data_IF_990061194791
#
_entry.id   IF_990061194791
#
_cell.length_a   1.000
_cell.length_b   1.000
_cell.length_c   1.000
_cell.angle_alpha   90.00
_cell.angle_beta   90.00
_cell.angle_gamma   90.00
#
_symmetry.space_group_name_H-M   'P 1'
#
loop_
_entity.id
_entity.type
_entity.pdbx_description
1 polymer ?
#
# COMPACT_ATOMS: atom_id res chain seq x y z
N UNK A 1 71.75 -46.05 -60.23
CA UNK A 1 70.58 -46.39 -59.20
C UNK A 1 70.77 -44.97 -57.94
N UNK A 2 71.45 -44.70 -57.81
CA UNK A 2 71.64 -43.47 -56.38
C UNK A 2 70.64 -42.43 -56.35
N UNK A 3 70.35 -41.94 -58.04
CA UNK A 3 69.24 -40.60 -57.93
C UNK A 3 68.11 -41.31 -57.81
N UNK A 4 67.52 -41.76 -57.92
CA UNK A 4 66.01 -42.30 -57.71
C UNK A 4 65.91 -42.66 -56.10
N UNK A 5 66.87 -43.16 -55.03
CA UNK A 5 66.49 -42.99 -53.88
C UNK A 5 66.28 -42.03 -53.09
N UNK A 6 67.38 -41.08 -53.47
CA UNK A 6 67.56 -39.86 -52.79
C UNK A 6 65.92 -38.85 -53.38
N UNK A 7 65.57 -38.85 -54.62
CA UNK A 7 64.00 -38.24 -54.71
C UNK A 7 63.26 -38.87 -53.99
N UNK A 8 63.37 -40.34 -54.27
CA UNK A 8 62.07 -41.03 -53.06
C UNK A 8 62.45 -41.08 -51.59
N UNK A 9 63.39 -40.43 -51.06
CA UNK A 9 63.42 -39.82 -49.86
C UNK A 9 63.24 -38.22 -49.33
N UNK A 10 63.13 -37.61 -49.85
CA UNK A 10 62.83 -36.26 -50.20
C UNK A 10 61.30 -36.57 -50.29
N UNK A 11 60.70 -37.12 -51.62
CA UNK A 11 59.51 -36.75 -51.45
C UNK A 11 58.50 -37.48 -50.11
N UNK A 12 59.47 -38.10 -49.58
CA UNK A 12 58.71 -39.27 -48.14
C UNK A 12 58.90 -38.35 -47.02
N UNK A 13 59.95 -37.15 -47.29
CA UNK A 13 60.28 -36.09 -45.91
C UNK A 13 59.40 -35.18 -46.30
N UNK A 14 59.33 -34.68 -47.36
CA UNK A 14 58.09 -33.75 -47.51
C UNK A 14 56.47 -33.98 -47.32
N UNK A 15 56.09 -35.31 -47.65
CA UNK A 15 55.24 -36.13 -47.66
C UNK A 15 54.50 -35.89 -45.93
N UNK A 16 55.75 -36.89 -44.87
CA UNK A 16 55.44 -36.38 -43.69
C UNK A 16 55.43 -34.98 -42.87
N UNK A 17 56.50 -33.90 -43.71
CA UNK A 17 56.08 -32.42 -43.24
C UNK A 17 55.12 -31.88 -43.23
N UNK A 18 54.04 -32.05 -45.00
CA UNK A 18 52.67 -32.14 -45.05
C UNK A 18 52.28 -32.53 -44.25
N UNK A 19 51.57 -33.55 -44.26
CA UNK A 19 51.03 -34.31 -42.85
C UNK A 19 51.24 -33.91 -41.27
N UNK A 20 52.37 -33.52 -41.11
CA UNK A 20 52.62 -33.30 -39.88
C UNK A 20 52.02 -31.85 -39.87
N UNK A 21 51.72 -30.56 -40.62
CA UNK A 21 51.21 -29.77 -40.78
C UNK A 21 50.00 -29.78 -40.93
N UNK A 22 49.40 -30.71 -41.58
CA UNK A 22 48.14 -30.78 -41.49
C UNK A 22 47.54 -31.23 -40.49
N UNK A 23 48.04 -32.18 -39.91
CA UNK A 23 47.66 -32.15 -37.96
C UNK A 23 47.44 -31.58 -37.24
N UNK A 24 48.17 -30.20 -37.44
CA UNK A 24 48.28 -29.29 -36.26
C UNK A 24 47.51 -28.23 -37.02
N UNK A 25 47.60 -28.13 -38.09
CA UNK A 25 46.13 -27.34 -38.51
C UNK A 25 45.04 -27.65 -37.83
N UNK A 26 44.67 -28.99 -38.55
CA UNK A 26 43.73 -29.65 -37.87
C UNK A 26 43.29 -29.38 -36.37
N UNK A 27 44.81 -29.56 -35.50
CA UNK A 27 44.58 -29.56 -33.71
C UNK A 27 44.84 -28.03 -33.90
N UNK A 28 44.55 -27.02 -34.21
CA UNK A 28 44.49 -25.72 -33.99
C UNK A 28 43.13 -25.45 -34.34
N UNK A 29 42.53 -25.83 -35.42
CA UNK A 29 41.37 -25.52 -35.81
C UNK A 29 40.14 -26.21 -35.11
N UNK A 30 39.97 -27.43 -34.75
CA UNK A 30 39.24 -27.70 -33.19
C UNK A 30 39.24 -27.29 -32.04
N UNK A 31 40.84 -26.86 -31.78
CA UNK A 31 40.92 -26.12 -30.20
C UNK A 31 40.39 -24.69 -30.09
N UNK A 32 40.61 -23.96 -31.55
CA UNK A 32 39.82 -22.62 -31.84
C UNK A 32 38.08 -22.97 -32.22
N UNK A 33 37.86 -23.45 -32.59
CA UNK A 33 36.08 -24.46 -32.51
C UNK A 33 35.27 -24.31 -31.14
N UNK A 34 36.20 -25.17 -30.02
CA UNK A 34 36.36 -25.26 -28.88
C UNK A 34 36.28 -24.00 -28.08
N UNK A 35 37.50 -23.43 -28.24
CA UNK A 35 36.78 -22.02 -27.53
C UNK A 35 35.53 -21.48 -28.14
N UNK A 36 34.96 -21.53 -29.33
CA UNK A 36 34.21 -20.66 -29.91
C UNK A 36 32.59 -20.89 -29.15
N UNK A 37 32.71 -22.61 -28.83
CA UNK A 37 31.61 -23.04 -28.57
C UNK A 37 31.65 -22.91 -27.24
N UNK A 38 32.17 -22.88 -26.25
CA UNK A 38 32.68 -22.55 -24.92
C UNK A 38 32.52 -21.15 -25.05
N UNK A 39 32.57 -19.97 -25.50
CA UNK A 39 32.45 -18.76 -25.51
C UNK A 39 30.99 -18.31 -26.01
N UNK A 40 30.77 -19.26 -27.22
CA UNK A 40 28.98 -18.85 -26.86
C UNK A 40 28.17 -19.63 -25.69
N UNK A 41 28.19 -21.03 -25.23
CA UNK A 41 28.00 -21.53 -24.13
C UNK A 41 27.66 -20.26 -23.16
N UNK A 42 28.96 -20.25 -22.91
CA UNK A 42 29.10 -19.08 -21.43
C UNK A 42 28.04 -17.76 -21.83
N UNK A 43 28.28 -16.81 -22.82
CA UNK A 43 27.59 -16.14 -23.25
C UNK A 43 26.18 -16.23 -23.38
N UNK A 44 25.55 -17.60 -23.70
CA UNK A 44 24.18 -17.61 -23.84
C UNK A 44 23.71 -17.98 -22.22
N UNK A 45 24.43 -18.46 -21.03
CA UNK A 45 24.38 -18.66 -20.05
C UNK A 45 24.58 -17.23 -18.89
N UNK A 46 25.01 -16.11 -19.31
CA UNK A 46 25.36 -15.06 -18.88
C UNK A 46 24.88 -13.75 -19.36
N UNK A 47 24.86 -13.40 -20.99
CA UNK A 47 24.73 -12.08 -21.02
C UNK A 47 23.54 -12.46 -22.20
N UNK A 48 23.34 -13.58 -22.63
CA UNK A 48 22.08 -13.42 -23.91
C UNK A 48 20.97 -13.23 -22.94
N UNK A 49 20.30 -12.32 -23.72
CA UNK A 49 18.73 -11.66 -23.05
C UNK A 49 17.96 -13.57 -22.93
N UNK A 50 17.06 -13.54 -21.67
CA UNK A 50 16.56 -15.00 -21.00
C UNK A 50 14.95 -14.43 -20.56
N UNK A 51 14.66 -13.17 -20.49
CA UNK A 51 13.88 -12.51 -19.49
C UNK A 51 12.41 -11.67 -21.12
N UNK A 52 11.31 -11.73 -21.01
CA UNK A 52 10.63 -11.00 -22.44
C UNK A 52 9.14 -11.03 -21.68
N UNK A 53 9.49 -10.55 -20.53
CA UNK A 53 8.35 -9.96 -20.34
C UNK A 53 7.56 -8.92 -20.90
N UNK A 54 6.15 -8.80 -21.51
CA UNK A 54 5.56 -7.41 -22.10
C UNK A 54 5.76 -5.96 -21.76
N UNK A 55 6.15 -6.23 -20.25
CA UNK A 55 6.16 -4.77 -19.14
C UNK A 55 7.12 -5.34 -18.25
N UNK A 56 7.97 -4.47 -17.43
CA UNK A 56 8.39 -4.76 -16.42
C UNK A 56 7.65 -5.56 -15.49
N UNK A 57 7.77 -6.76 -14.59
CA UNK A 57 6.94 -7.47 -13.90
C UNK A 57 8.00 -7.87 -12.70
N UNK A 58 7.19 -8.52 -11.72
CA UNK A 58 7.92 -8.38 -10.27
C UNK A 58 7.77 -9.91 -9.35
N UNK A 59 8.81 -10.33 -9.46
CA UNK A 59 8.91 -11.56 -8.44
C UNK A 59 9.49 -11.42 -7.05
N UNK A 60 8.64 -11.85 -6.60
CA UNK A 60 8.20 -11.74 -4.55
C UNK A 60 9.05 -13.26 -4.30
N UNK A 61 10.09 -12.41 -3.52
CA UNK A 61 10.87 -13.86 -2.01
C UNK A 61 10.32 -13.56 -0.72
N UNK A 62 9.86 -14.50 -0.10
CA UNK A 62 9.09 -14.35 1.23
C UNK A 62 10.03 -15.07 2.21
N UNK A 63 9.87 -15.03 3.41
CA UNK A 63 10.82 -15.64 4.35
C UNK A 63 11.15 -16.85 3.75
N UNK A 64 10.42 -18.05 3.29
CA UNK A 64 10.66 -18.91 3.21
C UNK A 64 11.86 -19.28 2.02
N UNK A 65 12.05 -18.58 1.49
CA UNK A 65 12.92 -18.15 0.14
C UNK A 65 13.20 -19.88 -0.25
N UNK A 66 12.25 -19.97 -0.89
CA UNK A 66 11.76 -21.32 -1.86
C UNK A 66 12.50 -20.85 -3.11
N UNK A 67 13.73 -21.10 -3.53
CA UNK A 67 14.28 -20.76 -4.95
C UNK A 67 13.35 -22.19 -5.99
N UNK A 68 12.90 -22.83 -6.15
CA UNK A 68 11.77 -23.00 -6.64
C UNK A 68 11.00 -23.16 -6.51
N UNK A 69 10.31 -22.03 -6.05
CA UNK A 69 9.12 -20.82 -6.37
C UNK A 69 9.56 -19.64 -7.17
N UNK A 70 10.90 -18.85 -6.84
CA UNK A 70 10.99 -17.98 -7.49
C UNK A 70 11.14 -18.45 -9.31
N UNK A 71 11.95 -19.70 -9.04
CA UNK A 71 12.14 -20.09 -10.77
C UNK A 71 10.72 -20.05 -11.55
N UNK A 72 9.31 -20.78 -11.07
CA UNK A 72 8.20 -20.79 -11.11
C UNK A 72 7.39 -19.62 -11.56
N UNK A 73 8.04 -18.47 -10.42
CA UNK A 73 7.34 -16.94 -10.84
C UNK A 73 8.76 -16.37 -12.09
N UNK A 74 9.69 -16.78 -12.23
CA UNK A 74 10.53 -16.58 -13.30
C UNK A 74 10.23 -16.99 -14.82
N UNK A 75 9.27 -17.84 -14.87
CA UNK A 75 8.77 -18.75 -16.04
C UNK A 75 7.32 -18.54 -16.60
N UNK A 76 6.47 -18.34 -15.33
CA UNK A 76 5.24 -18.23 -15.70
C UNK A 76 4.92 -16.21 -15.77
N UNK A 77 6.03 -15.62 -14.84
CA UNK A 77 5.13 -13.96 -15.05
C UNK A 77 6.23 -13.25 -16.08
N UNK A 78 7.55 -14.20 -15.43
CA UNK A 78 8.75 -13.09 -16.57
C UNK A 78 9.45 -13.39 -18.12
N UNK A 79 8.25 -14.49 -18.40
CA UNK A 79 8.92 -15.21 -19.56
C UNK A 79 10.19 -15.32 -20.38
N UNK A 80 10.76 -16.15 -18.57
CA UNK A 80 12.18 -16.47 -18.57
C UNK A 80 12.18 -17.77 -19.81
N UNK A 81 13.07 -17.78 -20.89
CA UNK A 81 13.03 -18.59 -22.48
C UNK A 81 13.80 -19.57 -21.56
N UNK A 82 14.90 -19.46 -20.80
CA UNK A 82 15.91 -20.76 -20.61
C UNK A 82 15.98 -20.99 -18.72
N UNK A 83 15.15 -21.34 -18.45
CA UNK A 83 15.39 -21.47 -17.02
C UNK A 83 16.46 -21.95 -16.63
N UNK A 84 16.87 -23.33 -16.88
CA UNK A 84 17.51 -24.20 -17.04
C UNK A 84 19.39 -23.37 -16.52
N UNK A 85 19.27 -22.63 -17.61
CA UNK A 85 20.71 -21.23 -17.75
C UNK A 85 20.77 -20.49 -16.51
N UNK A 86 19.32 -20.37 -15.92
CA UNK A 86 19.20 -19.43 -14.78
C UNK A 86 19.71 -20.09 -13.43
N UNK A 87 18.94 -21.73 -13.49
CA UNK A 87 19.63 -22.66 -12.31
C UNK A 87 20.77 -22.56 -12.09
N UNK A 88 21.19 -22.87 -13.30
CA UNK A 88 23.00 -23.07 -13.36
C UNK A 88 24.06 -22.03 -13.09
N UNK A 89 23.64 -20.83 -13.69
CA UNK A 89 24.52 -19.71 -13.10
C UNK A 89 24.17 -19.49 -11.28
N UNK A 90 22.85 -19.32 -11.01
CA UNK A 90 22.68 -19.23 -9.68
C UNK A 90 23.05 -20.55 -8.89
N UNK A 91 23.25 -21.55 -8.99
CA UNK A 91 23.70 -22.41 -8.48
C UNK A 91 25.70 -22.33 -8.56
N UNK A 92 26.30 -21.71 -9.56
CA UNK A 92 27.56 -21.36 -9.67
C UNK A 92 27.56 -20.16 -8.71
N UNK A 93 26.64 -19.11 -8.20
CA UNK A 93 27.04 -18.06 -7.67
C UNK A 93 26.82 -18.49 -6.01
N UNK A 94 26.21 -19.69 -5.93
CA UNK A 94 25.99 -20.18 -4.63
C UNK A 94 24.46 -19.31 -4.47
N UNK A 95 23.72 -18.92 -5.22
CA UNK A 95 22.83 -17.88 -5.20
C UNK A 95 21.46 -18.65 -4.06
N UNK A 96 21.46 -19.79 -4.12
CA UNK A 96 19.93 -20.65 -3.22
C UNK A 96 19.90 -20.49 -1.77
N UNK A 97 21.17 -20.16 -1.47
CA UNK A 97 21.70 -20.42 -0.18
C UNK A 97 21.68 -19.14 0.63
N UNK A 98 21.63 -17.91 -0.32
CA UNK A 98 21.60 -16.84 -0.24
C UNK A 98 20.96 -15.70 -0.60
N UNK A 99 19.45 -16.52 -0.29
CA UNK A 99 18.62 -15.40 -1.39
C UNK A 99 17.71 -14.44 0.18
N UNK A 100 17.69 -13.08 -0.07
CA UNK A 100 17.53 -11.99 -0.03
C UNK A 100 15.50 -11.79 -0.27
N UNK A 101 14.52 -11.63 1.05
CA UNK A 101 13.61 -11.32 0.86
C UNK A 101 13.33 -10.15 0.13
N UNK A 102 12.00 -9.64 -0.74
CA UNK A 102 11.63 -8.23 -1.48
C UNK A 102 11.34 -8.92 -2.67
N UNK A 103 10.77 -7.76 -3.13
CA UNK A 103 10.42 -7.34 -4.90
C UNK A 103 11.11 -7.00 -5.70
N UNK A 104 11.39 -7.68 -6.56
CA UNK A 104 12.27 -7.57 -7.74
C UNK A 104 11.59 -7.63 -9.00
N UNK A 105 12.48 -6.44 -9.64
CA UNK A 105 11.78 -6.17 -11.09
C UNK A 105 12.62 -6.91 -11.74
N UNK A 106 12.21 -7.68 -12.83
CA UNK A 106 12.31 -8.02 -14.09
C UNK A 106 11.65 -7.84 -15.21
N UNK A 107 12.96 -7.02 -16.08
CA UNK A 107 12.53 -6.20 -17.57
C UNK A 107 12.63 -6.54 -18.67
N UNK A 108 12.07 -6.55 -19.35
CA UNK A 108 11.72 -7.20 -20.96
C UNK A 108 13.19 -6.65 -21.48
N UNK A 109 14.09 -7.79 -22.14
CA UNK A 109 15.67 -8.04 -22.48
C UNK A 109 16.54 -8.37 -21.36
N UNK A 110 16.46 -8.37 -20.03
CA UNK A 110 17.29 -8.63 -19.00
C UNK A 110 17.55 -9.99 -19.32
N UNK A 111 19.12 -10.30 -18.70
CA UNK A 111 19.77 -11.18 -18.86
C UNK A 111 20.15 -12.05 -17.47
N UNK A 112 20.25 -13.30 -17.22
CA UNK A 112 20.49 -13.62 -15.98
C UNK A 112 21.52 -13.45 -14.95
N UNK A 113 22.69 -12.99 -15.45
CA UNK A 113 23.88 -11.94 -14.36
C UNK A 113 23.28 -10.93 -14.19
N UNK A 114 22.43 -9.94 -14.97
CA UNK A 114 21.95 -8.49 -14.33
C UNK A 114 20.45 -9.30 -13.23
N UNK A 115 19.83 -9.56 -13.43
CA UNK A 115 18.80 -10.34 -12.45
C UNK A 115 19.14 -11.06 -11.64
N UNK A 116 20.31 -11.94 -11.10
CA UNK A 116 20.66 -12.40 -9.97
C UNK A 116 21.72 -11.77 -9.18
N UNK A 117 22.72 -10.15 -9.57
CA UNK A 117 22.83 -9.62 -9.29
C UNK A 117 22.21 -8.60 -8.54
N UNK A 118 20.74 -8.31 -8.90
CA UNK A 118 19.72 -7.65 -8.23
C UNK A 118 19.53 -8.57 -7.03
N UNK A 119 18.93 -9.26 -7.27
CA UNK A 119 18.67 -10.14 -6.31
C UNK A 119 19.54 -10.53 -5.34
N UNK A 120 21.36 -11.01 -5.60
CA UNK A 120 22.11 -11.12 -4.66
C UNK A 120 22.32 -9.58 -3.84
N UNK A 121 22.37 -8.83 -4.34
CA UNK A 121 22.37 -7.06 -3.73
C UNK A 121 21.45 -6.64 -2.58
N UNK A 122 19.89 -7.47 -3.09
CA UNK A 122 18.89 -7.02 -2.47
C UNK A 122 18.71 -5.51 -2.80
N UNK A 123 18.42 -5.42 -4.42
CA UNK A 123 18.29 -4.15 -5.44
C UNK A 123 16.51 -4.15 -5.48
N UNK A 124 15.86 -3.86 -4.11
CA UNK A 124 14.25 -3.76 -4.54
C UNK A 124 13.64 -2.94 -5.43
N UNK A 125 12.83 -3.30 -5.51
CA UNK A 125 11.60 -2.06 -5.98
C UNK A 125 10.85 -2.12 -5.03
N UNK A 126 10.54 -0.54 -4.98
CA UNK A 126 9.35 -0.27 -4.11
C UNK A 126 8.31 -0.69 -4.38
N UNK A 127 7.16 -1.22 -3.52
CA UNK A 127 5.41 -1.30 -3.91
C UNK A 127 5.11 0.22 -3.25
N UNK A 128 3.75 0.55 -3.72
CA UNK A 128 2.73 1.46 -3.45
C UNK A 128 1.52 1.23 -2.67
N UNK A 129 1.77 1.46 -1.65
CA UNK A 129 0.46 0.72 -0.59
C UNK A 129 -0.93 2.07 -0.27
N UNK A 130 -1.80 1.84 -0.56
CA UNK A 130 -2.92 2.33 -0.54
C UNK A 130 -4.12 2.11 0.76
N UNK A 131 -4.73 2.85 1.74
CA UNK A 131 -5.26 2.32 2.72
C UNK A 131 -6.33 3.64 2.71
N UNK A 132 -7.79 3.04 2.38
CA UNK A 132 -9.11 4.45 1.70
C UNK A 132 -9.82 3.93 2.84
N UNK A 133 -10.91 4.22 3.63
CA UNK A 133 -11.95 4.10 4.27
C UNK A 133 -12.29 2.87 5.01
N UNK A 134 -10.98 2.83 5.79
CA UNK A 134 -10.75 2.20 6.51
C UNK A 134 -11.43 2.05 8.33
N UNK A 135 -12.17 1.92 9.07
CA UNK A 135 -12.70 1.92 9.49
C UNK A 135 -12.64 1.06 11.19
N UNK A 136 -11.94 -0.63 11.06
CA UNK A 136 -11.27 -1.00 11.88
C UNK A 136 -9.62 -1.38 11.94
N UNK A 137 -8.89 -1.53 13.06
CA UNK A 137 -7.96 -2.05 13.09
C UNK A 137 -7.70 -3.42 11.89
N UNK A 138 -8.55 -4.25 12.09
CA UNK A 138 -8.56 -5.31 11.77
C UNK A 138 -8.44 -5.10 10.20
N UNK A 139 -9.42 -4.41 9.42
CA UNK A 139 -9.69 -3.78 8.43
C UNK A 139 -8.00 -3.37 7.79
N UNK A 140 -7.80 -2.63 8.42
CA UNK A 140 -6.42 -2.08 8.58
C UNK A 140 -5.48 -3.02 8.03
N UNK A 141 -5.14 -3.91 9.20
CA UNK A 141 -4.16 -5.04 8.92
C UNK A 141 -4.21 -5.84 7.99
N UNK A 142 -5.41 -6.24 7.16
CA UNK A 142 -6.33 -6.99 6.46
C UNK A 142 -5.53 -6.51 4.95
N UNK A 143 -5.87 -5.01 4.81
CA UNK A 143 -5.68 -4.64 3.74
C UNK A 143 -4.15 -3.92 3.67
N UNK A 144 -3.19 -4.18 4.79
CA UNK A 144 -1.81 -3.53 4.07
C UNK A 144 -1.59 -5.24 4.05
N UNK A 145 -1.81 -6.09 5.01
CA UNK A 145 -0.94 -7.51 4.56
C UNK A 145 -1.71 -8.10 2.96
N UNK A 146 -2.75 -7.65 2.37
CA UNK A 146 -2.44 -8.06 1.12
C UNK A 146 -2.04 -7.48 -0.17
N UNK A 147 -0.95 -6.00 0.58
CA UNK A 147 -0.37 -5.21 -0.35
C UNK A 147 1.27 -5.26 0.35
N UNK A 148 1.74 -6.29 1.18
CA UNK A 148 2.95 -6.59 1.53
C UNK A 148 3.39 -7.62 1.88
N UNK A 149 4.32 -8.02 2.15
CA UNK A 149 4.47 -9.33 3.33
C UNK A 149 4.10 -9.60 4.16
N UNK A 150 4.28 -8.42 5.50
CA UNK A 150 3.91 -8.61 6.75
C UNK A 150 2.35 -9.23 6.85
N UNK A 151 2.14 -10.58 7.64
CA UNK A 151 1.09 -10.93 7.54
C UNK A 151 0.28 -9.96 8.79
N UNK A 152 -1.20 -10.70 8.52
CA UNK A 152 -2.19 -9.57 9.93
C UNK A 152 -1.83 -9.60 11.12
N UNK A 153 -1.36 -11.09 11.59
CA UNK A 153 -1.03 -11.47 12.97
C UNK A 153 0.15 -10.47 13.28
N UNK A 154 1.23 -9.99 11.89
CA UNK A 154 2.39 -8.94 12.35
C UNK A 154 2.03 -7.71 12.81
N UNK A 155 1.17 -7.18 12.36
CA UNK A 155 0.48 -5.56 12.65
C UNK A 155 -0.56 -5.94 13.50
N UNK A 156 -1.76 -6.22 13.65
CA UNK A 156 -3.01 -6.08 14.90
C UNK A 156 -2.05 -5.98 15.48
N UNK A 157 -1.78 -7.05 16.52
CA UNK A 157 -1.00 -6.47 17.91
C UNK A 157 -0.78 -5.25 18.45
N UNK A 158 0.18 -4.93 17.51
CA UNK A 158 0.65 -3.28 17.47
C UNK A 158 -0.46 -2.10 17.84
N UNK A 159 -1.02 -3.09 16.85
CA UNK A 159 -2.31 -1.77 17.08
C UNK A 159 -3.22 -1.76 18.34
N UNK A 160 -3.51 -2.53 18.54
CA UNK A 160 -4.28 -3.30 20.39
C UNK A 160 -3.22 -3.10 21.26
N UNK A 161 -2.09 -2.96 21.45
CA UNK A 161 -1.29 -2.87 22.70
C UNK A 161 -1.63 -1.72 22.90
N UNK A 162 -1.47 -1.41 24.08
CA UNK A 162 -2.29 0.14 24.87
C UNK A 162 -0.69 0.52 25.21
N UNK A 163 0.54 -0.21 25.46
CA UNK A 163 1.94 0.33 25.74
C UNK A 163 2.43 0.39 24.64
N UNK A 164 2.76 0.36 23.22
CA UNK A 164 2.58 0.21 21.99
C UNK A 164 2.41 1.55 21.61
N UNK A 165 1.07 1.68 21.78
CA UNK A 165 0.38 3.03 21.04
C UNK A 165 0.15 4.24 21.74
N UNK A 166 0.69 3.79 23.34
CA UNK A 166 1.35 5.23 24.13
C UNK A 166 2.50 5.88 23.92
N UNK A 167 3.23 4.72 23.32
CA UNK A 167 4.67 4.77 22.79
C UNK A 167 4.61 6.07 21.37
N UNK A 168 3.56 6.25 21.04
CA UNK A 168 3.36 6.71 19.64
C UNK A 168 2.55 7.70 19.89
N UNK A 169 2.37 8.08 21.13
CA UNK A 169 1.37 9.40 21.41
C UNK A 169 -0.37 8.41 20.99
N UNK A 170 -0.93 7.81 20.79
CA UNK A 170 -2.00 7.64 21.34
C UNK A 170 -2.51 6.42 21.80
N UNK A 171 -4.14 6.60 22.15
CA UNK A 171 -4.33 5.03 22.87
C UNK A 171 -4.61 4.06 21.89
N UNK A 172 -5.32 3.03 22.69
CA UNK A 172 -5.80 1.90 21.61
C UNK A 172 -7.46 2.43 20.29
N UNK A 173 -7.73 3.12 21.36
CA UNK A 173 -9.06 3.39 20.09
C UNK A 173 -8.53 4.87 19.38
N UNK A 174 -7.42 5.52 19.68
CA UNK A 174 -7.23 6.65 18.82
C UNK A 174 -5.96 6.45 17.40
N UNK A 175 -5.14 5.35 17.85
CA UNK A 175 -4.39 4.89 16.89
C UNK A 175 -4.80 5.02 15.29
N UNK A 176 -5.86 4.75 14.92
CA UNK A 176 -5.97 4.58 13.94
C UNK A 176 -6.30 6.52 13.11
N UNK A 177 -6.21 7.47 13.69
CA UNK A 177 -5.96 8.51 13.60
C UNK A 177 -4.54 8.56 13.29
N UNK A 178 -2.96 7.75 13.60
CA UNK A 178 -1.48 7.81 13.04
C UNK A 178 -1.53 7.96 12.02
N UNK A 179 -2.64 7.12 10.62
CA UNK A 179 -2.88 6.69 9.63
C UNK A 179 -3.49 8.02 8.57
N UNK A 180 -2.11 8.68 7.93
CA UNK A 180 -2.79 9.83 6.94
C UNK A 180 -3.27 9.17 5.61
N UNK A 181 -4.13 9.25 4.72
CA UNK A 181 -4.42 8.63 3.85
C UNK A 181 -4.29 8.88 2.65
N UNK A 182 -3.06 8.55 2.20
CA UNK A 182 -2.16 8.62 0.71
C UNK A 182 -1.85 7.24 0.35
N UNK A 183 -0.80 7.57 -0.51
CA UNK A 183 0.25 7.00 -1.45
C UNK A 183 1.40 7.01 -1.02
N UNK A 184 1.73 5.54 -0.45
CA UNK A 184 3.11 5.52 0.37
C UNK A 184 4.28 4.39 -0.64
N UNK A 185 5.20 4.71 -0.68
CA UNK A 185 6.26 3.99 -1.24
C UNK A 185 6.84 3.02 -0.49
N UNK A 186 7.13 1.63 0.23
CA UNK A 186 7.67 1.43 0.39
C UNK A 186 8.67 0.16 0.30
N UNK A 187 9.36 -0.47 0.64
CA UNK A 187 9.36 -1.93 0.49
C UNK A 187 8.89 -3.09 0.63
N UNK A 188 8.53 -4.22 -0.21
CA UNK A 188 7.27 -5.13 0.09
C UNK A 188 7.67 -6.14 1.66
N UNK A 189 8.82 -6.29 2.09
CA UNK A 189 9.44 -7.06 2.96
C UNK A 189 9.81 -5.69 3.89
N UNK A 190 8.74 -4.99 4.25
CA UNK A 190 8.92 -3.75 5.46
C UNK A 190 8.42 -4.13 6.59
N UNK A 191 9.07 -5.10 7.83
CA UNK A 191 8.34 -4.92 8.99
C UNK A 191 7.55 -4.48 9.78
N UNK A 192 6.28 -4.64 10.31
CA UNK A 192 4.99 -4.44 11.10
C UNK A 192 5.58 -2.73 11.62
N UNK A 193 6.59 -3.16 12.47
CA UNK A 193 6.98 -1.94 12.90
C UNK A 193 7.80 -1.02 12.56
N UNK A 194 8.29 -1.06 11.21
CA UNK A 194 9.07 -0.47 10.50
C UNK A 194 8.12 0.65 9.98
N UNK A 195 7.09 -0.37 9.24
CA UNK A 195 5.78 0.51 9.00
C UNK A 195 5.18 1.13 9.76
N UNK A 196 4.77 0.89 10.96
CA UNK A 196 4.27 1.50 11.80
C UNK A 196 4.88 3.30 12.23
N UNK A 197 6.60 2.78 12.47
CA UNK A 197 7.55 4.12 12.42
C UNK A 197 7.36 5.02 11.24
N UNK A 198 7.02 4.47 9.82
CA UNK A 198 6.91 5.34 8.72
C UNK A 198 5.62 5.65 8.29
N UNK A 199 4.80 5.18 9.27
CA UNK A 199 3.43 5.84 9.29
C UNK A 199 3.45 6.93 10.51
N UNK A 200 4.28 6.74 11.55
CA UNK A 200 4.75 8.09 12.40
C UNK A 200 5.11 9.37 11.99
N UNK A 201 5.81 8.86 11.09
CA UNK A 201 6.96 10.00 10.50
C UNK A 201 6.26 10.76 9.30
N UNK A 202 4.56 10.07 8.66
CA UNK A 202 4.33 10.44 7.25
C UNK A 202 3.07 11.87 8.58
N UNK A 203 2.84 10.92 9.57
CA UNK A 203 1.58 12.05 10.77
C UNK A 203 2.30 12.90 11.00
N UNK A 204 3.79 13.25 11.61
CA UNK A 204 4.36 14.28 12.12
C UNK A 204 4.69 15.35 10.49
N UNK A 205 4.84 14.56 9.30
CA UNK A 205 5.04 15.61 8.50
C UNK A 205 3.70 16.04 7.90
N UNK A 206 2.46 15.56 8.13
CA UNK A 206 1.15 15.56 7.57
C UNK A 206 0.76 16.59 8.47
N UNK A 207 1.31 16.83 9.95
CA UNK A 207 0.63 18.02 10.66
C UNK A 207 1.79 18.54 11.47
N UNK A 208 2.45 19.64 10.56
CA UNK A 208 3.57 20.88 10.18
C UNK A 208 2.62 22.22 10.75
N UNK A 209 3.47 23.06 11.16
CA UNK A 209 3.33 23.82 11.97
C UNK A 209 1.76 24.80 11.47
N UNK A 210 1.77 25.46 10.16
CA UNK A 210 0.58 25.75 9.53
C UNK A 210 -0.82 24.75 10.25
N UNK A 211 -0.79 23.23 9.91
CA UNK A 211 -1.79 22.70 10.75
C UNK A 211 -2.50 22.51 12.28
N UNK A 212 -0.96 22.58 12.61
CA UNK A 212 -1.06 22.58 14.70
C UNK A 212 -1.55 23.63 14.54
N UNK A 213 -1.16 25.20 13.78
CA UNK A 213 -1.58 25.99 14.32
C UNK A 213 -2.79 26.21 14.42
N UNK A 214 -3.58 26.14 13.20
CA UNK A 214 -4.94 26.23 12.99
C UNK A 214 -5.76 25.12 13.95
N UNK A 215 -5.25 23.58 14.43
CA UNK A 215 -5.87 23.09 15.37
C UNK A 215 -6.02 24.02 16.53
N UNK A 216 -4.90 24.50 16.87
CA UNK A 216 -5.09 25.31 18.65
C UNK A 216 -5.55 26.06 18.21
N UNK A 217 -5.91 27.10 16.83
CA UNK A 217 -7.03 28.28 17.14
C UNK A 217 -8.02 27.61 17.47
N UNK A 218 -8.65 26.29 16.74
CA UNK A 218 -10.69 25.82 17.05
C UNK A 218 -10.06 25.22 18.45
N UNK A 219 -9.06 25.31 19.47
CA UNK A 219 -9.20 24.50 20.46
C UNK A 219 -8.89 23.15 20.29
N UNK A 220 -8.61 22.38 19.67
CA UNK A 220 -8.32 21.21 18.75
C UNK A 220 -7.10 20.56 19.01
N UNK A 221 -6.39 18.94 19.79
CA UNK A 221 -5.19 18.87 19.19
C UNK A 221 -5.50 18.15 18.03
N UNK A 222 -4.56 17.33 17.52
CA UNK A 222 -4.48 16.59 16.35
C UNK A 222 -5.76 15.58 15.86
N UNK A 223 -5.85 14.61 17.48
CA UNK A 223 -6.11 13.48 17.44
C UNK A 223 -7.76 14.07 17.34
N UNK A 224 -8.46 14.83 17.77
CA UNK A 224 -9.57 15.68 17.88
C UNK A 224 -9.89 16.07 16.49
N UNK A 225 -9.07 16.66 16.05
CA UNK A 225 -9.29 17.15 14.77
C UNK A 225 -9.85 15.21 14.12
N UNK A 226 -9.09 14.33 13.98
CA UNK A 226 -9.00 13.30 12.85
C UNK A 226 -10.64 12.92 13.72
N UNK A 227 -10.76 12.91 14.70
CA UNK A 227 -12.07 12.58 15.34
C UNK A 227 -13.37 13.08 14.76
N UNK A 228 -13.43 14.40 14.90
CA UNK A 228 -14.86 15.30 14.20
C UNK A 228 -14.23 15.20 12.66
N UNK A 229 -13.30 14.93 12.31
CA UNK A 229 -13.34 15.04 10.67
C UNK A 229 -14.00 13.17 10.18
N UNK A 230 -13.69 12.71 10.93
CA UNK A 230 -14.61 10.47 10.51
C UNK A 230 -16.27 11.03 10.81
N UNK A 231 -16.49 12.14 11.64
CA UNK A 231 -18.15 12.07 12.11
C UNK A 231 -18.95 13.16 10.71
N UNK A 232 -17.87 14.18 10.53
CA UNK A 232 -18.34 15.02 9.14
C UNK A 232 -18.09 14.23 7.99
N UNK A 233 -17.28 13.19 7.64
CA UNK A 233 -17.68 12.38 6.34
C UNK A 233 -18.91 11.69 6.79
N UNK A 234 -18.79 10.66 7.90
CA UNK A 234 -20.14 9.97 7.70
C UNK A 234 -21.68 10.41 8.00
N UNK A 235 -21.21 12.12 8.32
CA UNK A 235 -22.70 12.44 8.04
C UNK A 235 -23.36 12.88 7.02
N UNK A 236 -22.30 13.51 5.75
CA UNK A 236 -22.84 14.08 4.73
C UNK A 236 -21.82 13.62 3.52
N UNK A 237 -22.43 12.88 2.62
CA UNK A 237 -21.94 12.84 0.88
C UNK A 237 -21.21 13.84 0.49
N UNK A 238 -21.73 14.81 0.57
CA UNK A 238 -21.74 16.22 -0.19
C UNK A 238 -20.61 16.71 0.15
N UNK A 239 -18.97 16.48 -0.10
CA UNK A 239 -17.92 17.36 0.19
C UNK A 239 -18.05 18.53 0.65
N UNK A 240 -18.46 19.25 -0.42
CA UNK A 240 -18.76 21.23 0.31
C UNK A 240 -19.28 21.44 1.06
N UNK A 241 -20.30 20.44 1.57
CA UNK A 241 -20.68 20.58 2.80
C UNK A 241 -19.95 20.45 3.78
N UNK A 242 -18.68 19.85 4.12
CA UNK A 242 -17.93 19.56 4.97
C UNK A 242 -17.01 20.25 6.10
N UNK A 243 -17.15 21.79 5.22
CA UNK A 243 -16.63 22.97 6.25
C UNK A 243 -18.03 22.81 6.65
N UNK A 244 -18.67 23.37 6.45
CA UNK A 244 -20.00 24.08 6.96
C UNK A 244 -20.44 22.66 7.96
N UNK A 245 -20.52 21.61 7.72
CA UNK A 245 -20.84 20.53 9.14
C UNK A 245 -19.62 20.47 10.12
N UNK A 246 -18.39 20.56 10.03
CA UNK A 246 -17.12 20.73 10.83
C UNK A 246 -17.64 21.68 11.66
N UNK A 247 -17.86 23.46 11.38
CA UNK A 247 -18.53 24.66 11.93
C UNK A 247 -19.54 24.76 12.62
N UNK A 248 -20.77 23.80 12.41
CA UNK A 248 -21.76 23.45 13.26
C UNK A 248 -21.26 22.61 14.42
N UNK A 249 -20.31 21.32 14.04
CA UNK A 249 -20.62 20.76 15.11
C UNK A 249 -18.81 21.55 16.37
N UNK A 250 -18.24 22.17 15.45
CA UNK A 250 -17.25 22.55 16.82
C UNK A 250 -18.42 23.91 17.22
N UNK A 251 -19.56 24.62 16.89
CA UNK A 251 -20.39 25.60 17.60
C UNK A 251 -20.68 24.54 18.51
N UNK A 252 -21.51 23.45 18.41
CA UNK A 252 -21.97 22.49 19.43
C UNK A 252 -21.11 21.85 20.69
N UNK A 253 -19.56 21.63 20.48
CA UNK A 253 -18.78 21.60 21.54
C UNK A 253 -18.18 22.80 21.96
N UNK A 254 -18.12 24.28 21.70
CA UNK A 254 -17.99 24.93 22.67
C UNK A 254 -19.06 25.45 22.90
N UNK A 255 -20.00 25.21 23.10
CA UNK A 255 -21.46 25.31 24.16
C UNK A 255 -21.88 24.21 24.63
N UNK A 256 -20.86 23.06 24.43
CA UNK A 256 -21.32 21.86 25.51
C UNK A 256 -22.85 20.99 25.02
N UNK A 257 -23.34 21.37 24.00
CA UNK A 257 -24.40 20.87 23.22
C UNK A 257 -23.80 19.64 23.09
N UNK A 258 -24.54 17.85 23.42
CA UNK A 258 -24.28 17.03 22.21
C UNK A 258 -24.02 16.68 21.06
N UNK A 259 -23.06 16.25 20.47
CA UNK A 259 -22.87 16.33 19.00
C UNK A 259 -24.35 15.34 18.36
N UNK A 260 -25.12 14.55 18.70
CA UNK A 260 -25.84 13.89 18.36
C UNK A 260 -26.02 13.69 16.59
N UNK A 261 -25.04 13.34 16.37
CA UNK A 261 -24.94 12.77 15.10
C UNK A 261 -24.92 10.81 14.96
N UNK A 262 -25.72 10.92 14.16
CA UNK A 262 -26.52 9.45 14.11
C UNK A 262 -25.15 8.76 13.45
N UNK A 263 -24.34 8.88 12.61
CA UNK A 263 -22.93 8.15 12.78
C UNK A 263 -22.54 7.52 13.61
N UNK A 264 -21.99 8.45 15.22
CA UNK A 264 -21.83 7.83 16.13
C UNK A 264 -22.79 6.81 16.73
N UNK A 265 -23.59 6.59 16.37
CA UNK A 265 -24.85 5.77 17.27
C UNK A 265 -24.34 4.44 16.28
N UNK A 266 -24.64 4.53 14.51
CA UNK A 266 -24.20 3.56 14.25
C UNK A 266 -22.79 2.37 14.55
N UNK A 267 -21.78 3.40 14.84
CA UNK A 267 -20.84 2.66 15.23
C UNK A 267 -20.72 2.18 16.03
N UNK A 268 -21.52 2.55 17.36
CA UNK A 268 -22.04 2.00 18.82
C UNK A 268 -22.66 1.08 18.85
N UNK A 269 -23.44 0.76 17.47
CA UNK A 269 -24.48 -0.53 17.48
C UNK A 269 -23.57 -1.81 16.57
N UNK A 270 -22.46 -0.86 16.15
CA UNK A 270 -21.73 -2.05 15.02
C UNK A 270 -22.59 -2.27 14.11
N UNK A 271 -23.24 -1.98 13.75
CA UNK A 271 -24.50 -2.41 11.92
C UNK A 271 -24.66 -0.87 11.28
N UNK A 272 -23.44 -1.38 10.23
CA UNK A 272 -23.45 -0.12 9.10
C UNK A 272 -24.24 -0.49 8.59
N UNK A 273 -25.04 -1.21 8.38
CA UNK A 273 -26.42 -0.93 7.06
C UNK A 273 -27.62 -0.56 7.56
N UNK A 274 -27.28 -0.37 9.01
CA UNK A 274 -28.82 0.60 9.25
C UNK A 274 -29.11 1.89 8.39
N UNK A 275 -30.58 1.84 7.94
CA UNK A 275 -30.94 2.46 6.77
C UNK A 275 -31.06 4.40 7.86
N UNK A 276 -31.93 3.78 9.13
CA UNK A 276 -32.16 4.57 9.88
C UNK A 276 -32.10 4.09 11.35
N UNK A 277 -31.38 4.86 12.23
CA UNK A 277 -30.90 5.27 13.28
C UNK A 277 -32.99 5.04 14.06
N UNK A 278 -33.27 4.20 15.02
CA UNK A 278 -34.42 4.21 15.43
C UNK A 278 -34.49 5.00 17.58
N UNK A 279 -35.03 4.82 17.62
CA UNK A 279 -35.44 5.45 19.50
C UNK A 279 -34.30 4.49 20.29
N UNK A 280 -34.65 3.15 20.09
CA UNK A 280 -33.93 2.15 20.92
C UNK A 280 -32.32 2.21 20.29
N UNK A 281 -32.18 2.62 19.17
CA UNK A 281 -30.55 2.91 19.10
C UNK A 281 -29.99 4.10 19.69
N UNK A 282 -30.71 5.20 19.65
CA UNK A 282 -30.54 5.81 21.03
C UNK A 282 -30.22 5.98 21.98
N UNK A 283 -30.59 4.77 22.50
CA UNK A 283 -30.19 4.55 24.18
C UNK A 283 -29.09 3.44 24.59
N UNK A 284 -28.41 3.05 22.81
CA UNK A 284 -27.21 2.40 23.73
C UNK A 284 -25.97 3.38 24.49
N UNK A 285 -25.85 1.88 25.45
CA UNK A 285 -24.96 2.83 26.56
C UNK A 285 -23.42 2.32 25.94
N UNK A 286 -22.75 3.34 25.21
CA UNK A 286 -21.97 3.41 24.15
C UNK A 286 -21.29 4.53 24.69
N UNK A 287 -19.42 4.54 24.76
CA UNK A 287 -18.94 6.32 24.92
C UNK A 287 -19.01 6.75 23.09
N UNK A 288 -19.21 5.94 22.56
CA UNK A 288 -19.54 6.75 20.91
C UNK A 288 -20.72 7.13 21.02
N UNK A 289 -22.19 7.03 21.58
CA UNK A 289 -22.93 8.02 21.50
C UNK A 289 -22.98 8.97 21.89
N UNK A 290 -22.95 9.99 20.54
CA UNK A 290 -22.85 11.49 21.44
C UNK A 290 -24.44 12.35 21.55
N UNK A 291 -25.36 11.51 21.65
CA UNK A 291 -26.69 11.47 22.22
C UNK A 291 -26.87 11.21 23.39
N UNK A 292 -26.23 10.13 24.31
CA UNK A 292 -25.80 10.23 25.88
C UNK A 292 -24.80 11.15 25.95
N UNK A 293 -23.31 11.31 25.16
CA UNK A 293 -22.12 11.52 26.09
C UNK A 293 -21.78 12.93 24.95
N UNK A 294 -21.51 14.01 26.26
CA UNK A 294 -21.46 15.09 25.58
C UNK A 294 -19.78 15.50 24.88
N UNK A 295 -20.02 16.01 23.92
CA UNK A 295 -18.46 16.14 23.58
C UNK A 295 -17.76 14.99 22.31
N UNK A 296 -16.34 14.72 22.15
CA UNK A 296 -16.20 13.83 20.99
C UNK A 296 -15.75 12.81 21.63
N UNK A 297 -16.19 11.29 20.89
CA UNK A 297 -16.01 9.91 21.10
C UNK A 297 -14.56 9.94 21.06
N UNK A 298 -14.60 8.78 22.22
CA UNK A 298 -13.26 7.94 22.33
C UNK A 298 -12.20 8.01 21.09
N UNK A 299 -12.75 7.86 20.04
CA UNK A 299 -11.73 7.59 18.84
C UNK A 299 -12.73 8.12 17.33
N UNK A 300 -12.15 7.71 16.72
CA UNK A 300 -12.58 8.03 14.94
C UNK A 300 -12.98 7.06 15.01
N UNK A 301 -13.99 7.45 13.97
CA UNK A 301 -15.25 6.08 13.24
C UNK A 301 -15.10 5.76 12.16
N UNK A 302 -13.81 6.22 11.27
CA UNK A 302 -12.83 5.44 10.47
C UNK A 302 -11.74 6.57 10.31
N UNK A 303 -10.40 6.02 9.67
CA UNK A 303 -9.51 6.89 9.46
C UNK A 303 -10.22 7.99 8.20
N UNK A 304 -10.03 9.28 8.01
CA UNK A 304 -10.88 10.09 7.79
C UNK A 304 -8.98 10.64 6.49
N UNK A 305 -10.61 11.06 5.37
CA UNK A 305 -9.18 12.00 4.71
C UNK A 305 -8.89 13.08 4.69
N UNK A 306 -7.82 13.30 3.82
CA UNK A 306 -6.91 14.61 3.74
C UNK A 306 -8.26 15.92 3.57
N UNK A 307 -9.51 15.48 2.99
CA UNK A 307 -10.30 16.40 2.58
C UNK A 307 -10.79 16.52 4.08
N UNK A 308 -11.61 15.48 4.71
CA UNK A 308 -12.04 16.20 6.25
C UNK A 308 -11.33 16.46 6.82
N UNK A 309 -9.82 15.92 7.34
CA UNK A 309 -9.16 16.79 8.20
C UNK A 309 -8.91 18.41 7.78
N UNK A 310 -8.71 18.67 6.70
CA UNK A 310 -8.49 19.98 5.64
C UNK A 310 -10.26 20.70 6.02
N UNK A 311 -10.88 20.10 6.06
CA UNK A 311 -12.42 20.67 6.44
C UNK A 311 -12.46 21.43 7.96
N UNK A 312 -12.21 20.53 8.69
CA UNK A 312 -12.14 20.33 9.96
C UNK A 312 -11.16 21.56 10.02
N UNK A 313 -10.13 21.58 9.93
CA UNK A 313 -9.09 22.96 10.24
C UNK A 313 -9.59 24.31 9.36
N UNK A 314 -9.98 24.16 8.12
CA UNK A 314 -10.99 25.41 7.57
C UNK A 314 -12.12 25.62 7.71
N UNK A 315 -13.01 24.82 8.93
CA UNK A 315 -14.10 25.21 8.70
C UNK A 315 -14.82 26.72 8.56
N UNK A 316 -15.94 26.39 8.31
CA UNK A 316 -16.83 27.76 7.49
C UNK A 316 -17.15 28.29 8.71
N UNK A 317 -16.85 29.21 9.37
CA UNK A 317 -17.90 30.33 10.63
C UNK A 317 -18.73 30.81 9.92
N UNK A 318 -19.55 30.40 11.13
CA UNK A 318 -21.20 30.30 10.88
C UNK A 318 -21.82 30.42 12.27
N UNK A 319 -23.22 30.57 12.79
CA UNK A 319 -23.48 30.36 14.12
C UNK A 319 -24.54 28.70 14.01
N UNK A 320 -24.79 28.33 12.75
CA UNK A 320 -25.55 26.69 12.93
C UNK A 320 -25.33 26.04 14.29
N UNK A 321 -26.41 25.30 14.23
CA UNK A 321 -26.33 24.45 15.43
C UNK A 321 -27.27 23.64 15.18
N UNK A 322 -28.22 23.36 13.80
CA UNK A 322 -28.78 22.08 13.49
C UNK A 322 -29.05 22.07 11.92
N UNK A 323 -29.19 20.89 11.67
CA UNK A 323 -29.51 20.33 10.09
C UNK A 323 -30.44 19.44 10.01
N UNK A 324 -30.97 19.44 9.02
CA UNK A 324 -31.58 18.02 8.83
C UNK A 324 -31.33 17.95 6.93
N UNK A 325 -31.83 16.99 6.39
CA UNK A 325 -31.95 16.86 4.95
C UNK A 325 -32.63 17.78 4.61
N UNK A 326 -32.20 17.78 3.05
CA UNK A 326 -33.00 18.48 2.41
C UNK A 326 -34.07 18.40 1.04
N UNK A 327 -35.14 19.32 1.34
CA UNK A 327 -36.37 18.66 0.51
C UNK A 327 -36.84 18.46 -0.40
N UNK A 328 -35.52 18.57 -1.29
CA UNK A 328 -35.11 18.40 -2.82
C UNK A 328 -35.03 16.98 -3.17
N UNK A 329 -34.21 16.19 -1.71
CA UNK A 329 -33.61 14.81 -2.20
C UNK A 329 -31.97 14.89 -2.48
N UNK A 330 -31.44 16.10 -3.03
CA UNK A 330 -30.27 16.14 -3.10
C UNK A 330 -28.85 15.31 -2.71
N UNK A 331 -29.79 14.88 -1.20
CA UNK A 331 -28.16 14.14 -0.73
C UNK A 331 -27.76 15.61 0.29
N UNK A 332 -28.34 17.16 0.39
CA UNK A 332 -27.86 18.13 1.34
C UNK A 332 -28.66 18.07 2.43
N UNK A 333 -27.79 19.07 2.93
CA UNK A 333 -28.73 19.92 4.29
C UNK A 333 -29.07 21.16 4.49
N UNK A 334 -30.25 21.28 4.92
CA UNK A 334 -30.98 22.65 5.13
C UNK A 334 -30.13 23.00 6.66
N UNK A 335 -29.36 23.93 6.89
CA UNK A 335 -28.61 24.43 8.48
C UNK A 335 -29.54 25.49 8.90
N UNK A 336 -29.40 25.53 10.42
CA UNK A 336 -30.77 26.39 11.25
C UNK A 336 -29.48 26.98 12.21
N UNK A 337 -29.79 28.01 12.48
CA UNK A 337 -28.87 28.52 13.85
C UNK A 337 -29.89 28.22 15.51
N UNK A 338 -31.18 28.12 14.87
CA UNK A 338 -32.11 28.14 15.90
C UNK A 338 -33.22 27.01 15.81
N UNK A 339 -33.77 26.17 16.64
CA UNK A 339 -34.21 25.54 17.13
C UNK A 339 -35.38 25.01 16.36
N UNK A 340 -36.00 26.82 16.00
CA UNK A 340 -37.65 27.32 15.44
C UNK A 340 -37.38 27.06 13.53
N UNK A 341 -36.20 27.40 13.62
CA UNK A 341 -35.55 27.08 12.28
C UNK A 341 -35.36 26.14 11.71
N UNK A 342 -34.67 25.10 12.72
CA UNK A 342 -34.01 23.51 11.94
C UNK A 342 -35.78 22.65 11.68
N UNK A 343 -36.70 23.08 13.29
CA UNK A 343 -38.64 22.82 12.98
C UNK A 343 -39.05 22.89 11.91
N UNK A 344 -38.64 24.43 11.00
CA UNK A 344 -39.14 24.50 9.79
C UNK A 344 -38.61 23.62 9.38
N UNK A 345 -37.30 23.98 8.79
CA UNK A 345 -36.81 22.78 7.71
C UNK A 345 -37.30 21.31 7.61
N UNK A 346 -37.21 20.86 8.92
CA UNK A 346 -37.65 19.40 9.23
C UNK A 346 -38.79 19.22 8.89
N UNK A 347 -40.19 20.07 8.64
CA UNK A 347 -41.24 20.42 8.71
C UNK A 347 -41.29 20.19 6.62
N UNK A 348 -40.49 21.01 6.27
CA UNK A 348 -40.37 21.09 4.45
C UNK A 348 -40.37 19.81 4.64
N UNK A 349 -39.21 19.05 4.78
CA UNK A 349 -38.60 17.52 4.49
C UNK A 349 -39.61 16.47 4.69
N UNK A 350 -40.37 16.55 5.77
CA UNK A 350 -40.99 15.14 6.21
C UNK A 350 -42.66 15.82 5.36
N UNK A 351 -42.89 17.09 4.94
CA UNK A 351 -43.92 17.53 3.73
C UNK A 351 -44.12 16.79 3.00
N UNK A 352 -42.56 16.78 2.07
CA UNK A 352 -42.06 16.50 0.90
C UNK A 352 -41.98 14.86 0.92
N UNK A 353 -41.14 14.48 1.92
CA UNK A 353 -41.71 12.78 1.97
C UNK A 353 -42.70 12.40 1.74
N UNK A 354 -44.04 12.93 2.65
CA UNK A 354 -45.55 12.27 2.61
C UNK A 354 -45.93 12.34 1.33
N UNK A 355 -45.45 13.63 0.72
CA UNK A 355 -45.96 13.87 -1.11
C UNK A 355 -45.80 13.32 -1.80
N UNK A 356 -44.72 12.49 -1.72
CA UNK A 356 -43.84 11.15 -2.71
C UNK A 356 -44.01 9.91 -2.09
N UNK A 357 -44.84 9.92 -0.64
CA UNK A 357 -45.43 8.56 -0.57
C UNK A 357 -43.96 7.38 -0.12
N UNK A 358 -43.13 8.31 0.41
CA UNK A 358 -41.87 7.52 0.64
C UNK A 358 -41.87 7.30 1.99
N UNK A 359 -41.67 6.36 2.92
CA UNK A 359 -42.02 5.74 4.12
C UNK A 359 -40.38 5.59 4.44
#
# INVERSE_FOLDING_TARGET
MAGSEIQQTIYNMEKKKMRKHTLIVGILSFIILLLAGVGFWAYCLILAPDFEPRKTVYVYIDEKKDFGDLCRQLVDSAGCRRIGSFKQLAGMLKYPTNMRTGRYAVEPGMNNLALLNNLRRGHQEATRITFNNIRFKLDLAERLAGQLMIEEDDLLPLLVDSVYCASLGFTTETILALFIPNTYEVYWNISAEKLMQRMQREYKIFWNDARLAKAKEIGMTPVEVAILASIVEEETAAVDEYPIVAGLFINRLQRGIPLQADPTVKFAVGDFSLQRILFEHLEIDSPYNTYKHAGLPPGPLRIPTIRGLDAVLNHMKHNYLYMCAKEDFSGRHNFAATLAEHNRNANRYRAELNRRKIR
#
